data_IF_857372557027
#
_entry.id   IF_857372557027
#
_cell.length_a   1.000
_cell.length_b   1.000
_cell.length_c   1.000
_cell.angle_alpha   90.00
_cell.angle_beta   90.00
_cell.angle_gamma   90.00
#
_symmetry.space_group_name_H-M   'P 1'
#
loop_
_entity.id
_entity.type
_entity.pdbx_description
1 polymer ?
#
# COMPACT_ATOMS: atom_id res chain seq x y z
N UNK A 1 37.45 2.52 32.49
CA UNK A 1 36.01 2.67 33.42
C UNK A 1 35.68 2.05 33.44
N UNK A 2 35.07 1.49 34.23
CA UNK A 2 34.40 -0.07 34.26
C UNK A 2 32.52 0.93 34.12
N UNK A 3 31.58 -0.15 33.80
CA UNK A 3 30.41 -0.02 34.12
C UNK A 3 29.93 0.30 34.97
N UNK A 4 30.35 0.00 36.25
CA UNK A 4 29.78 0.40 37.38
C UNK A 4 30.44 1.26 37.83
N UNK A 5 31.77 1.90 37.58
CA UNK A 5 32.07 3.69 37.56
C UNK A 5 31.30 4.62 37.43
N UNK A 6 30.69 4.05 35.59
CA UNK A 6 30.14 5.41 34.70
C UNK A 6 28.73 5.24 35.69
N UNK A 7 27.99 4.16 36.41
CA UNK A 7 26.43 4.40 36.62
C UNK A 7 26.48 4.98 38.07
N UNK A 8 27.70 4.88 38.78
CA UNK A 8 27.52 5.93 40.04
C UNK A 8 28.34 6.86 39.69
N UNK A 9 28.65 7.59 39.20
CA UNK A 9 29.03 8.50 38.82
C UNK A 9 28.04 8.94 38.42
N UNK A 10 27.03 9.16 37.20
CA UNK A 10 25.74 9.44 36.70
C UNK A 10 25.29 9.43 37.65
N UNK A 11 24.92 8.91 38.77
CA UNK A 11 24.14 8.78 39.98
C UNK A 11 24.40 10.07 40.66
N UNK A 12 25.62 10.20 41.48
CA UNK A 12 25.97 11.50 41.84
C UNK A 12 26.12 12.49 40.83
N UNK A 13 25.85 12.89 40.02
CA UNK A 13 25.58 14.15 38.86
C UNK A 13 24.37 14.15 38.88
N UNK A 14 23.53 13.31 39.59
CA UNK A 14 22.26 13.63 39.50
C UNK A 14 21.57 13.69 38.36
N UNK A 15 22.23 13.05 37.03
CA UNK A 15 21.56 13.02 35.54
C UNK A 15 20.64 12.16 35.15
N UNK A 16 20.00 13.18 35.36
CA UNK A 16 18.35 12.59 34.43
C UNK A 16 18.37 12.27 32.51
N UNK A 17 18.84 11.19 32.31
CA UNK A 17 18.29 11.39 30.75
C UNK A 17 16.78 11.53 30.38
N UNK A 18 16.33 12.38 29.96
CA UNK A 18 15.20 12.69 29.37
C UNK A 18 15.29 12.03 28.18
N UNK A 19 14.94 10.61 28.09
CA UNK A 19 14.83 10.05 26.82
C UNK A 19 13.44 10.38 26.76
N UNK A 20 13.73 10.91 25.73
CA UNK A 20 12.65 11.79 24.48
C UNK A 20 11.98 10.48 23.63
N UNK A 21 11.61 9.56 24.71
CA UNK A 21 11.04 8.16 23.64
C UNK A 21 9.67 7.64 24.25
N UNK A 22 9.11 8.21 25.80
CA UNK A 22 7.82 7.94 26.29
C UNK A 22 7.10 8.84 26.10
N UNK A 23 6.97 9.46 24.72
CA UNK A 23 5.93 9.90 24.08
C UNK A 23 4.96 8.50 23.54
N UNK A 24 3.34 8.56 23.90
CA UNK A 24 3.10 8.03 22.84
C UNK A 24 3.56 7.71 22.00
N UNK A 25 3.59 6.16 21.36
CA UNK A 25 4.22 5.90 20.41
C UNK A 25 3.11 5.92 19.18
N UNK A 26 3.08 6.56 18.66
CA UNK A 26 1.82 7.14 17.44
C UNK A 26 1.12 5.07 17.35
N UNK A 27 0.45 5.46 18.01
CA UNK A 27 -0.60 4.50 18.01
C UNK A 27 -1.63 5.33 16.88
N UNK A 28 -1.30 5.91 16.31
CA UNK A 28 -1.76 5.94 14.39
C UNK A 28 -1.52 4.92 13.71
N UNK A 29 -1.63 3.80 14.22
CA UNK A 29 -2.08 2.43 13.72
C UNK A 29 -3.62 3.15 12.61
N UNK A 30 -2.90 3.47 11.61
CA UNK A 30 -4.58 3.67 11.27
C UNK A 30 -5.67 2.63 11.00
N UNK A 31 -6.55 2.67 11.58
CA UNK A 31 -7.54 1.87 11.80
C UNK A 31 -7.76 1.24 10.70
N UNK A 32 -8.18 0.34 10.20
CA UNK A 32 -8.52 -0.78 8.58
C UNK A 32 -9.81 -0.03 8.80
N UNK A 33 -10.82 0.50 9.26
CA UNK A 33 -12.00 1.25 8.58
C UNK A 33 -11.44 2.50 7.89
N UNK A 34 -10.68 3.12 8.59
CA UNK A 34 -10.39 4.43 8.36
C UNK A 34 -9.33 4.48 7.14
N UNK A 35 -8.85 3.41 6.69
CA UNK A 35 -7.86 3.16 5.82
C UNK A 35 -8.49 2.50 3.75
N UNK A 36 -9.11 1.94 4.10
CA UNK A 36 -9.45 1.39 2.89
C UNK A 36 -10.67 2.22 2.26
N UNK A 37 -10.63 3.15 2.36
CA UNK A 37 -11.61 4.37 1.73
C UNK A 37 -11.46 3.79 0.30
N UNK A 38 -12.82 3.79 -0.61
CA UNK A 38 -13.19 3.56 -1.81
C UNK A 38 -11.93 4.15 -2.71
N UNK A 39 -12.24 5.48 -2.78
CA UNK A 39 -11.12 6.62 -3.58
C UNK A 39 -9.87 5.99 -3.54
N UNK A 40 -9.34 5.85 -2.44
CA UNK A 40 -7.60 5.54 -2.53
C UNK A 40 -7.38 3.86 -3.47
N UNK A 41 -8.48 2.92 -2.80
CA UNK A 41 -8.67 1.77 -3.41
C UNK A 41 -8.73 1.49 -5.03
N UNK A 42 -10.00 2.61 -5.51
CA UNK A 42 -10.10 2.83 -7.17
C UNK A 42 -8.69 3.44 -7.62
N UNK A 43 -7.80 4.49 -7.25
CA UNK A 43 -6.85 5.03 -7.67
C UNK A 43 -5.76 3.98 -7.77
N UNK A 44 -5.47 2.82 -6.91
CA UNK A 44 -4.79 1.55 -6.60
C UNK A 44 -4.75 1.08 -7.99
N UNK A 45 -6.16 0.60 -7.99
CA UNK A 45 -6.35 -0.79 -8.91
C UNK A 45 -5.90 0.03 -10.51
N UNK A 46 -6.58 1.48 -10.75
CA UNK A 46 -6.33 2.06 -11.90
C UNK A 46 -4.83 2.18 -11.92
N UNK A 47 -3.78 2.58 -11.19
CA UNK A 47 -2.52 2.15 -10.89
C UNK A 47 -1.92 0.99 -11.74
N UNK A 48 -2.25 -0.27 -11.39
CA UNK A 48 -1.76 -1.23 -11.40
C UNK A 48 -2.72 -1.85 -12.61
N UNK A 49 -3.24 -1.36 -13.17
CA UNK A 49 -4.24 -1.89 -14.68
C UNK A 49 -3.95 -1.40 -15.52
N UNK A 50 -3.58 0.26 -15.47
CA UNK A 50 -3.02 0.84 -16.61
C UNK A 50 -1.59 0.34 -17.27
N UNK A 51 -0.86 -0.52 -16.61
CA UNK A 51 0.25 -0.94 -17.00
C UNK A 51 0.65 -2.41 -18.20
N UNK A 52 1.30 -2.47 -18.17
CA UNK A 52 1.49 -3.55 -19.50
C UNK A 52 1.29 -5.00 -19.03
N UNK A 53 1.58 -5.33 -17.85
CA UNK A 53 1.39 -6.66 -16.73
C UNK A 53 -0.14 -6.34 -16.10
N UNK A 54 -1.34 -7.14 -16.60
CA UNK A 54 -2.48 -6.54 -16.10
C UNK A 54 -2.36 -7.31 -14.86
N UNK A 55 -3.22 -6.98 -13.61
CA UNK A 55 -3.55 -7.85 -12.43
C UNK A 55 -4.86 -8.80 -13.11
N UNK A 56 -4.73 -10.15 -12.54
CA UNK A 56 -5.96 -11.27 -12.65
C UNK A 56 -6.79 -10.52 -11.68
N UNK A 57 -8.15 -10.61 -12.18
CA UNK A 57 -9.49 -10.70 -11.17
C UNK A 57 -9.28 -11.47 -9.91
N UNK A 58 -8.89 -12.71 -9.44
CA UNK A 58 -8.45 -13.87 -8.42
C UNK A 58 -7.17 -13.15 -7.48
N UNK A 59 -6.43 -12.72 -8.04
CA UNK A 59 -5.37 -11.87 -7.28
C UNK A 59 -5.17 -10.28 -6.98
N UNK A 60 -6.03 -9.92 -7.49
CA UNK A 60 -6.26 -8.13 -7.42
C UNK A 60 -6.22 -7.96 -5.95
N UNK A 61 -7.01 -8.46 -4.95
CA UNK A 61 -7.28 -8.19 -3.22
C UNK A 61 -5.67 -8.39 -2.74
N UNK A 62 -5.07 -9.03 -2.99
CA UNK A 62 -3.93 -9.38 -2.36
C UNK A 62 -2.87 -8.52 -2.83
N UNK A 63 -2.84 -7.99 -4.45
CA UNK A 63 -2.02 -7.11 -4.91
C UNK A 63 -2.04 -5.80 -4.31
N UNK A 64 -3.56 -5.67 -4.45
CA UNK A 64 -3.61 -3.67 -3.96
C UNK A 64 -2.88 -4.31 -2.17
N UNK A 65 -3.35 -5.21 -1.37
CA UNK A 65 -2.87 -5.27 -0.13
C UNK A 65 -1.19 -4.97 0.10
N UNK A 66 -0.62 -5.89 -1.13
CA UNK A 66 0.65 -5.62 -1.23
C UNK A 66 1.12 -4.44 -1.17
N UNK A 67 0.67 -4.10 -2.71
CA UNK A 67 0.93 -2.81 -3.02
C UNK A 67 0.97 -1.51 -1.73
N UNK A 68 -0.12 -1.60 -0.96
CA UNK A 68 -0.47 -0.68 0.21
C UNK A 68 0.58 -0.53 0.71
N UNK A 69 0.86 -2.13 1.64
CA UNK A 69 2.14 -2.34 2.47
C UNK A 69 3.22 -1.78 2.42
N UNK A 70 3.87 -2.09 1.16
CA UNK A 70 5.18 -1.72 0.60
C UNK A 70 5.13 0.23 0.35
N UNK A 71 3.83 0.86 0.00
CA UNK A 71 3.81 2.06 -0.16
C UNK A 71 3.76 2.95 1.31
N UNK A 72 2.87 2.37 2.28
CA UNK A 72 2.42 3.35 3.10
C UNK A 72 3.41 3.32 4.52
N UNK A 73 4.10 3.75 4.69
CA UNK A 73 4.85 3.79 6.17
C UNK A 73 4.10 3.02 7.68
N UNK A 74 3.24 3.28 7.58
CA UNK A 74 2.33 3.20 8.25
C UNK A 74 2.15 1.52 8.70
N UNK A 75 2.68 0.72 7.45
CA UNK A 75 2.12 -0.50 7.25
C UNK A 75 3.06 -1.20 7.62
N UNK A 76 4.39 -0.57 7.53
CA UNK A 76 5.69 -1.20 7.98
C UNK A 76 5.56 -2.12 10.01
N UNK A 77 5.18 -3.03 10.05
CA UNK A 77 4.69 -3.35 11.50
C UNK A 77 3.27 -2.99 12.10
N UNK A 78 1.98 -3.47 11.07
CA UNK A 78 0.91 -4.22 11.33
C UNK A 78 0.85 -5.53 11.79
N UNK A 79 0.51 -5.76 12.66
CA UNK A 79 0.58 -7.19 13.41
C UNK A 79 -0.72 -8.18 12.28
N UNK A 80 -1.23 -7.67 11.50
CA UNK A 80 -1.77 -8.79 10.58
C UNK A 80 -1.38 -8.40 9.09
N UNK A 81 -1.14 -9.12 8.10
CA UNK A 81 -0.89 -9.29 6.66
C UNK A 81 -2.16 -8.66 6.38
N UNK A 82 -2.00 -7.44 5.52
CA UNK A 82 -3.46 -6.81 5.28
C UNK A 82 -3.41 -7.62 3.64
N UNK A 83 -2.54 -7.97 2.92
CA UNK A 83 -3.29 -8.66 1.82
C UNK A 83 -3.98 -9.64 2.06
N UNK A 84 -3.76 -10.46 3.49
CA UNK A 84 -4.69 -11.44 3.69
C UNK A 84 -6.42 -10.94 4.11
N UNK A 85 -6.58 -9.48 4.40
CA UNK A 85 -7.38 -8.78 5.02
C UNK A 85 -8.46 -9.00 4.26
N UNK A 86 -9.70 -9.84 4.67
CA UNK A 86 -10.91 -10.14 4.01
C UNK A 86 -11.21 -8.97 4.34
N UNK A 87 -11.74 -8.32 5.09
CA UNK A 87 -12.22 -6.61 5.01
C UNK A 87 -11.28 -5.91 3.38
N UNK A 88 -9.80 -5.64 3.53
CA UNK A 88 -9.85 -5.07 2.42
C UNK A 88 -10.22 -5.83 1.29
N UNK A 89 -9.98 -7.16 0.97
CA UNK A 89 -10.71 -7.82 -0.02
C UNK A 89 -11.95 -7.46 -0.33
N UNK A 90 -12.72 -6.97 0.02
CA UNK A 90 -14.23 -7.40 -0.20
C UNK A 90 -14.45 -5.60 -0.52
N UNK A 91 -13.39 -4.73 0.32
CA UNK A 91 -13.64 -3.44 -0.39
C UNK A 91 -12.94 -2.78 -1.60
N UNK A 92 -11.69 -3.76 -2.46
CA UNK A 92 -11.35 -3.71 -3.18
C UNK A 92 -12.07 -4.58 -4.46
N UNK A 93 -12.85 -5.38 -4.20
CA UNK A 93 -13.72 -5.60 -5.16
C UNK A 93 -14.92 -4.56 -5.25
N UNK A 94 -15.52 -4.33 -4.07
CA UNK A 94 -16.55 -2.82 -4.09
C UNK A 94 -16.16 -2.06 -4.98
N UNK A 95 -14.72 -1.60 -4.72
CA UNK A 95 -13.57 -0.42 -5.51
C UNK A 95 -13.58 -1.01 -7.23
N UNK A 96 -13.31 -2.28 -7.74
CA UNK A 96 -13.29 -2.45 -8.53
C UNK A 96 -14.84 -2.49 -9.27
N UNK A 97 -16.08 -2.92 -8.73
CA UNK A 97 -17.31 -2.86 -9.12
C UNK A 97 -17.82 -1.51 -9.97
N UNK A 98 -17.49 -0.12 -8.42
CA UNK A 98 -16.93 0.84 -9.27
C UNK A 98 -16.65 1.76 -10.16
N UNK A 99 -15.39 0.92 -10.38
CA UNK A 99 -14.38 1.39 -11.61
C UNK A 99 -15.35 0.87 -12.99
N UNK A 100 -15.88 -0.71 -12.65
CA UNK A 100 -16.35 -1.39 -14.02
C UNK A 100 -17.45 -0.36 -14.30
N UNK A 101 -18.51 -0.43 -13.43
CA UNK A 101 -19.87 0.19 -13.57
C UNK A 101 -19.75 1.94 -14.04
N UNK A 102 -18.82 2.54 -14.08
CA UNK A 102 -18.32 3.72 -14.27
C UNK A 102 -17.62 3.71 -15.52
N UNK A 103 -17.20 2.10 -16.24
CA UNK A 103 -16.61 2.62 -17.47
C UNK A 103 -15.11 2.46 -17.53
N UNK A 104 -14.14 2.94 -16.12
CA UNK A 104 -12.95 2.86 -16.21
C UNK A 104 -11.96 1.79 -16.40
N UNK A 105 -12.85 0.25 -15.73
CA UNK A 105 -12.04 -0.35 -16.30
C UNK A 105 -12.89 -1.36 -16.87
N UNK A 106 -12.17 -2.63 -17.42
CA UNK A 106 -13.05 -3.39 -18.02
C UNK A 106 -11.93 -4.82 -17.84
N UNK A 107 -13.02 -5.85 -17.50
CA UNK A 107 -12.34 -7.37 -16.84
C UNK A 107 -12.47 -8.09 -18.49
N UNK A 108 -11.58 -8.89 -19.05
CA UNK A 108 -11.62 -9.53 -20.08
C UNK A 108 -12.21 -11.35 -19.52
N UNK A 109 -12.86 -11.40 -20.46
CA UNK A 109 -13.49 -12.93 -19.82
C UNK A 109 -13.27 -14.17 -19.69
N UNK A 110 -12.41 -14.02 -20.57
CA UNK A 110 -11.86 -15.16 -21.11
C UNK A 110 -9.96 -15.14 -20.35
N UNK A 111 -9.49 -13.98 -20.03
CA UNK A 111 -8.06 -14.29 -19.57
C UNK A 111 -8.61 -13.74 -17.73
N UNK A 112 -9.61 -13.11 -17.23
CA UNK A 112 -9.93 -12.38 -16.39
C UNK A 112 -8.94 -11.37 -15.82
N UNK A 113 -8.18 -10.61 -16.84
CA UNK A 113 -7.23 -9.76 -16.76
C UNK A 113 -8.40 -8.22 -16.54
N UNK A 114 -7.83 -7.57 -15.57
CA UNK A 114 -8.51 -5.97 -15.52
C UNK A 114 -7.42 -5.05 -16.46
N UNK A 115 -7.94 -4.40 -17.14
CA UNK A 115 -7.29 -3.80 -18.03
C UNK A 115 -8.19 -1.68 -17.43
N UNK A 116 -7.13 -1.11 -17.46
CA UNK A 116 -7.92 0.62 -17.45
C UNK A 116 -8.09 0.83 -18.99
N UNK A 117 -9.80 1.41 -19.00
CA UNK A 117 -10.04 2.01 -19.97
C UNK A 117 -9.54 3.18 -20.59
N UNK A 118 -9.51 3.95 -21.68
CA UNK A 118 -9.22 5.45 -21.94
C UNK A 118 -9.54 6.28 -20.50
N UNK A 119 -10.56 6.55 -20.28
CA UNK A 119 -11.16 7.28 -19.13
C UNK A 119 -10.62 7.16 -17.77
N UNK A 120 -10.40 5.38 -17.57
CA UNK A 120 -9.91 5.19 -16.25
C UNK A 120 -8.22 5.74 -16.62
N UNK A 121 -7.42 5.95 -17.54
CA UNK A 121 -6.33 6.05 -17.37
C UNK A 121 -6.27 7.39 -17.79
N UNK A 122 -6.91 8.38 -18.41
CA UNK A 122 -7.31 9.64 -18.08
C UNK A 122 -8.42 10.22 -16.95
N UNK A 123 -8.43 9.93 -16.17
CA UNK A 123 -8.98 10.03 -14.59
C UNK A 123 -7.20 9.69 -13.50
N UNK A 124 -6.97 9.09 -14.00
CA UNK A 124 -5.72 8.24 -13.19
C UNK A 124 -4.57 9.15 -13.64
N UNK A 125 -4.39 9.58 -14.67
CA UNK A 125 -3.58 10.92 -15.23
C UNK A 125 -3.74 12.08 -14.61
N UNK A 126 -5.05 12.92 -14.68
CA UNK A 126 -5.70 14.26 -13.93
C UNK A 126 -5.16 13.77 -12.35
N UNK A 127 -5.50 12.73 -10.73
CA UNK A 127 -5.05 12.72 -10.32
C UNK A 127 -3.39 12.69 -9.79
N UNK A 128 -3.02 12.38 -10.64
CA UNK A 128 -1.58 12.03 -10.43
C UNK A 128 -0.27 13.11 -11.23
N UNK A 129 -1.15 14.20 -11.64
CA UNK A 129 -0.10 15.54 -11.94
C UNK A 129 0.30 15.72 -11.13
N UNK A 130 1.36 16.30 -11.24
CA UNK A 130 2.33 17.26 -10.07
C UNK A 130 2.60 16.31 -9.00
N UNK A 131 3.82 16.83 -7.77
CA UNK A 131 4.18 16.51 -6.85
C UNK A 131 3.00 16.61 -5.36
N UNK A 132 1.75 16.48 -5.27
CA UNK A 132 1.01 15.97 -4.40
C UNK A 132 1.40 14.59 -3.69
N UNK A 133 1.03 14.61 -2.75
CA UNK A 133 0.63 13.20 -1.68
C UNK A 133 0.42 12.49 -2.32
N UNK A 134 -0.67 12.24 -2.73
CA UNK A 134 -1.61 11.69 -3.40
C UNK A 134 -0.49 10.94 -4.96
N UNK A 135 0.14 11.78 -5.58
CA UNK A 135 0.60 11.71 -7.01
C UNK A 135 2.16 10.98 -6.41
N UNK A 136 2.88 11.29 -5.15
CA UNK A 136 3.87 10.61 -4.82
C UNK A 136 3.77 8.80 -4.68
N UNK A 137 2.47 8.53 -3.70
CA UNK A 137 2.44 7.10 -2.89
C UNK A 137 1.60 6.75 -4.74
N UNK A 138 1.19 7.28 -5.38
CA UNK A 138 0.63 6.47 -6.54
C UNK A 138 1.77 5.57 -7.48
N UNK A 139 2.64 6.97 -7.81
CA UNK A 139 4.35 6.34 -7.94
C UNK A 139 4.99 5.40 -7.64
N UNK A 140 4.72 5.26 -6.29
CA UNK A 140 5.27 4.14 -5.53
C UNK A 140 4.69 2.91 -5.55
N UNK A 141 3.14 2.89 -5.88
CA UNK A 141 2.59 1.86 -6.15
C UNK A 141 2.92 0.97 -7.02
N UNK A 142 2.75 1.93 -8.41
CA UNK A 142 3.47 1.50 -9.77
C UNK A 142 4.58 0.98 -9.52
N UNK A 143 5.58 1.23 -8.76
CA UNK A 143 7.01 0.64 -8.88
C UNK A 143 6.77 -0.84 -8.05
N UNK A 144 6.00 -0.39 -7.12
CA UNK A 144 5.87 -1.58 -6.37
C UNK A 144 5.11 -2.44 -6.80
N UNK A 145 4.11 -2.60 -7.72
CA UNK A 145 3.56 -3.77 -8.77
C UNK A 145 4.98 -4.31 -9.44
N UNK A 146 5.24 -3.13 -9.84
CA UNK A 146 6.42 -4.01 -10.46
C UNK A 146 7.28 -4.76 -10.73
N UNK A 147 8.07 -4.43 -9.40
CA UNK A 147 8.45 -5.65 -8.11
C UNK A 147 7.80 -6.58 -8.22
N UNK A 148 6.85 -6.43 -7.45
CA UNK A 148 5.69 -7.47 -7.42
C UNK A 148 5.97 -8.42 -8.48
N UNK A 149 5.54 -8.03 -9.68
CA UNK A 149 5.62 -8.99 -11.26
C UNK A 149 6.80 -9.37 -11.33
N UNK A 150 7.86 -8.89 -11.32
CA UNK A 150 9.36 -9.18 -11.72
C UNK A 150 9.87 -10.22 -10.58
N UNK A 151 9.31 -10.16 -9.46
CA UNK A 151 9.62 -11.57 -8.23
C UNK A 151 8.67 -12.71 -8.41
N UNK A 152 7.90 -12.37 -8.88
CA UNK A 152 6.89 -13.86 -9.16
C UNK A 152 7.42 -14.27 -10.84
N UNK A 153 7.69 -13.52 -11.79
CA UNK A 153 7.98 -13.59 -12.80
C UNK A 153 9.83 -14.79 -12.52
N UNK A 154 10.33 -14.26 -11.35
CA UNK A 154 11.94 -14.99 -11.36
C UNK A 154 11.30 -16.05 -10.64
N UNK A 155 9.80 -15.89 -10.24
CA UNK A 155 10.01 -17.45 -8.97
C UNK A 155 8.90 -18.35 -10.11
N UNK A 156 9.00 -18.12 -11.55
CA UNK A 156 8.26 -18.97 -12.78
C UNK A 156 6.39 -18.80 -12.28
N UNK A 157 6.19 -17.68 -11.29
CA UNK A 157 4.71 -18.21 -11.11
C UNK A 157 3.92 -17.46 -12.47
N UNK A 158 5.09 -16.29 -13.05
CA UNK A 158 4.05 -15.68 -13.94
C UNK A 158 5.10 -15.91 -15.27
N UNK A 159 4.41 -16.08 -16.75
CA UNK A 159 4.78 -16.14 -17.99
C UNK A 159 4.61 -14.79 -18.43
#
# INVERSE_FOLDING_TARGET
MSSTEFFSEARRLGLKLNLSGEGPSPMHTLDNEALFQLPLLAMTILAISKGRSKPELPEIGQLVGECLERTVAGFKGSSQDIGWSGNLRIRTIKALTFLESTGQVTIDKVTREISATDLGKKVYSGAVVGESLLAHSMKTIELSYQYIRDEARVRGEVN
#
